data_IF_464384791696
#
_entry.id   IF_464384791696
#
_cell.length_a   1.000
_cell.length_b   1.000
_cell.length_c   1.000
_cell.angle_alpha   90.00
_cell.angle_beta   90.00
_cell.angle_gamma   90.00
#
_symmetry.space_group_name_H-M   'P 1'
#
loop_
_entity.id
_entity.type
_entity.pdbx_description
1 polymer ?
#
# COMPACT_ATOMS: atom_id res chain seq x y z
N UNK A 1 -17.70 33.74 27.05
CA UNK A 1 -16.40 33.36 27.52
C UNK A 1 -16.47 33.63 28.81
N UNK A 2 -15.05 32.82 29.65
CA UNK A 2 -13.51 31.90 29.04
C UNK A 2 -14.16 30.33 28.66
N UNK A 3 -13.32 30.13 28.00
CA UNK A 3 -12.17 29.66 27.40
C UNK A 3 -11.30 28.88 27.85
N UNK A 4 -10.37 28.18 27.60
CA UNK A 4 -9.34 27.44 27.63
C UNK A 4 -9.12 25.77 28.21
N UNK A 5 -8.76 25.05 27.13
CA UNK A 5 -8.08 23.50 27.84
C UNK A 5 -8.85 22.26 28.68
N UNK A 6 -9.58 21.92 27.57
CA UNK A 6 -9.07 20.44 27.66
C UNK A 6 -8.65 19.76 26.52
N UNK A 7 -7.12 19.55 26.90
CA UNK A 7 -6.43 19.13 26.24
C UNK A 7 -6.83 17.30 25.60
N UNK A 8 -7.22 17.40 23.94
CA UNK A 8 -7.32 16.05 23.56
C UNK A 8 -5.94 15.14 23.00
N UNK A 9 -5.45 14.79 24.11
CA UNK A 9 -4.52 13.32 23.78
C UNK A 9 -4.96 12.46 22.79
N UNK A 10 -4.45 11.91 22.08
CA UNK A 10 -4.46 10.15 21.75
C UNK A 10 -3.72 9.90 20.50
N UNK A 11 -2.31 8.83 20.64
CA UNK A 11 -1.39 8.30 19.79
C UNK A 11 -2.26 7.58 18.96
N UNK A 12 -1.51 7.36 17.85
CA UNK A 12 -1.85 6.35 16.57
C UNK A 12 -0.71 5.77 16.15
N UNK A 13 -0.42 4.43 16.44
CA UNK A 13 -0.22 3.33 15.14
C UNK A 13 -1.30 2.94 14.73
N UNK A 14 -1.55 2.63 13.48
CA UNK A 14 -2.54 2.40 12.85
C UNK A 14 -3.46 2.15 13.22
N UNK A 15 -4.53 2.54 13.78
CA UNK A 15 -6.25 2.18 13.66
C UNK A 15 -7.18 3.59 14.07
N UNK A 16 -8.05 3.59 13.26
CA UNK A 16 -9.19 4.98 13.35
C UNK A 16 -9.10 6.15 13.14
N UNK A 17 -9.69 7.00 12.50
CA UNK A 17 -10.38 8.21 12.29
C UNK A 17 -9.91 9.49 13.17
N UNK A 18 -8.73 10.08 12.42
CA UNK A 18 -8.33 11.38 12.88
C UNK A 18 -8.25 11.98 11.51
N UNK A 19 -8.88 13.71 12.03
CA UNK A 19 -9.41 14.27 10.96
C UNK A 19 -8.00 15.89 11.19
N UNK A 20 -7.31 15.73 10.54
CA UNK A 20 -6.53 16.63 10.11
C UNK A 20 -6.16 15.90 8.53
N UNK A 21 -6.37 17.20 7.63
CA UNK A 21 -6.01 17.17 6.17
C UNK A 21 -4.46 17.03 5.93
N UNK A 22 -3.73 16.04 4.96
CA UNK A 22 -3.16 15.89 4.83
C UNK A 22 -3.12 16.23 3.41
N UNK A 23 -1.82 16.67 2.28
CA UNK A 23 -1.85 16.79 0.96
C UNK A 23 -0.43 15.74 1.12
N UNK A 24 -0.79 15.00 0.26
CA UNK A 24 0.16 13.76 0.10
C UNK A 24 1.14 14.17 -1.39
N UNK A 25 2.15 14.60 -1.89
CA UNK A 25 2.98 14.30 -3.16
C UNK A 25 3.54 12.92 -3.32
N UNK A 26 3.26 12.60 -4.66
CA UNK A 26 3.89 11.16 -5.48
C UNK A 26 4.97 11.90 -6.12
N UNK A 27 6.10 11.97 -5.96
CA UNK A 27 7.40 12.22 -6.43
C UNK A 27 8.27 11.33 -6.82
N UNK A 28 8.54 10.86 -8.35
CA UNK A 28 9.52 9.67 -8.42
C UNK A 28 11.18 10.31 -8.51
N UNK A 29 12.03 9.57 -7.66
CA UNK A 29 13.05 11.07 -7.29
C UNK A 29 14.28 9.83 -6.73
N UNK A 30 15.35 9.47 -7.67
CA UNK A 30 16.11 7.85 -7.29
C UNK A 30 16.91 9.06 -6.16
N UNK A 31 16.86 7.55 -5.27
CA UNK A 31 18.51 7.41 -4.03
C UNK A 31 19.32 9.05 -3.95
N UNK A 32 18.73 9.15 -2.26
CA UNK A 32 19.51 9.86 -1.52
C UNK A 32 19.00 9.66 0.02
N UNK A 33 19.71 8.88 0.62
CA UNK A 33 19.13 7.89 1.38
C UNK A 33 19.93 8.79 2.96
N UNK A 34 20.39 9.89 3.35
CA UNK A 34 20.84 10.34 4.53
C UNK A 34 20.47 11.94 4.62
N UNK A 35 21.31 12.45 3.49
CA UNK A 35 20.98 13.99 3.27
C UNK A 35 19.55 15.10 3.27
N UNK A 36 18.95 13.93 2.35
CA UNK A 36 17.58 15.12 2.04
C UNK A 36 16.88 14.92 3.44
N UNK A 37 17.09 14.01 3.72
CA UNK A 37 16.34 13.91 5.89
C UNK A 37 16.99 15.37 6.50
N UNK A 38 18.35 15.22 6.54
CA UNK A 38 18.23 16.58 6.79
C UNK A 38 18.16 17.98 7.01
N UNK A 39 18.20 18.21 5.29
CA UNK A 39 17.74 19.54 4.46
C UNK A 39 16.30 20.14 4.83
N UNK A 40 15.31 18.94 4.90
CA UNK A 40 13.78 19.00 4.65
C UNK A 40 13.56 19.27 6.44
N UNK A 41 14.43 19.30 7.51
CA UNK A 41 13.92 19.30 8.88
C UNK A 41 15.26 20.74 9.01
N UNK A 42 15.36 20.98 8.89
CA UNK A 42 16.27 22.14 8.95
C UNK A 42 15.87 23.90 8.72
N UNK A 43 14.73 23.66 7.65
CA UNK A 43 14.26 24.63 7.17
C UNK A 43 13.18 25.09 7.74
N UNK A 44 13.16 26.44 8.93
CA UNK A 44 12.61 26.97 9.24
C UNK A 44 11.10 27.16 9.12
N UNK A 45 10.65 27.13 8.10
CA UNK A 45 9.80 27.57 6.81
C UNK A 45 8.52 26.28 6.74
N UNK A 46 9.53 25.20 6.58
CA UNK A 46 8.60 23.74 6.49
C UNK A 46 7.84 22.73 7.66
N UNK A 47 6.43 23.48 7.34
CA UNK A 47 5.57 22.65 7.89
C UNK A 47 5.19 21.14 7.92
N UNK A 48 5.89 20.17 8.79
CA UNK A 48 5.79 18.96 8.50
C UNK A 48 4.45 18.55 8.98
N UNK A 49 4.12 17.24 8.39
CA UNK A 49 2.52 16.35 9.21
C UNK A 49 2.69 16.55 10.36
N UNK A 50 1.74 16.52 11.19
CA UNK A 50 1.56 16.51 12.76
C UNK A 50 1.38 14.73 12.90
N UNK A 51 2.22 14.09 13.23
CA UNK A 51 1.72 12.76 14.20
C UNK A 51 1.64 12.88 15.16
N UNK A 52 0.48 11.79 15.81
CA UNK A 52 0.20 12.08 17.07
C UNK A 52 1.28 11.86 18.32
N UNK A 53 1.26 13.01 19.15
CA UNK A 53 2.26 13.01 20.21
C UNK A 53 2.87 11.63 20.55
N UNK A 54 4.74 11.81 20.14
CA UNK A 54 5.31 10.25 20.80
C UNK A 54 5.61 9.97 19.18
N UNK A 55 4.89 10.33 18.49
CA UNK A 55 5.71 9.76 16.91
C UNK A 55 6.67 10.49 16.22
N UNK A 56 7.55 9.99 15.45
CA UNK A 56 8.86 10.74 14.95
C UNK A 56 7.83 11.74 13.66
N UNK A 57 8.38 13.08 13.34
CA UNK A 57 8.06 13.62 12.71
C UNK A 57 8.26 13.11 11.36
N UNK A 58 7.26 12.94 10.35
CA UNK A 58 7.58 12.27 8.72
C UNK A 58 7.33 13.17 7.88
N UNK A 59 8.55 13.19 7.20
CA UNK A 59 8.56 14.15 5.95
C UNK A 59 8.40 13.75 5.14
N UNK A 60 9.09 12.35 4.06
CA UNK A 60 8.87 12.11 3.26
C UNK A 60 8.82 10.47 3.32
N UNK A 61 8.48 9.36 2.47
CA UNK A 61 8.69 7.99 1.83
C UNK A 61 9.53 7.71 0.67
N UNK A 62 10.90 7.29 0.71
CA UNK A 62 11.08 7.20 -0.15
C UNK A 62 11.70 5.53 -0.66
N UNK A 63 11.29 4.96 -1.54
CA UNK A 63 11.99 3.80 -2.39
C UNK A 63 12.16 4.08 -3.56
N UNK A 64 13.44 4.04 -3.98
CA UNK A 64 14.29 3.59 -5.70
C UNK A 64 13.56 5.00 -6.24
N UNK A 65 13.17 4.77 -7.44
CA UNK A 65 12.49 5.79 -8.18
C UNK A 65 10.99 6.60 -7.75
N UNK A 66 10.55 5.89 -6.68
CA UNK A 66 9.27 6.61 -5.84
C UNK A 66 9.26 7.01 -4.45
N UNK A 67 8.87 8.23 -4.46
CA UNK A 67 8.83 9.07 -3.51
C UNK A 67 7.76 9.71 -2.82
N UNK A 68 7.06 10.07 -1.93
CA UNK A 68 6.05 10.53 -1.26
C UNK A 68 6.29 11.57 -0.40
N UNK A 69 6.16 12.89 -0.37
CA UNK A 69 6.27 13.81 0.68
C UNK A 69 5.45 14.05 1.16
N UNK A 70 5.27 14.47 2.57
CA UNK A 70 4.14 14.60 3.39
C UNK A 70 4.18 16.54 3.66
N UNK A 71 4.21 17.05 3.35
CA UNK A 71 3.82 18.53 3.56
C UNK A 71 2.13 19.37 3.82
N UNK A 72 3.06 20.39 4.53
CA UNK A 72 1.12 20.71 5.28
C UNK A 72 0.84 21.91 3.61
N UNK A 73 -0.09 22.34 3.60
CA UNK A 73 -1.04 23.09 2.45
C UNK A 73 -0.69 24.40 2.33
N UNK A 74 0.70 24.95 3.09
CA UNK A 74 1.09 26.75 2.87
C UNK A 74 1.98 26.44 1.89
N UNK A 75 1.84 28.12 1.34
CA UNK A 75 2.37 28.30 0.13
C UNK A 75 3.93 28.40 0.02
N UNK A 76 4.67 28.61 1.48
CA UNK A 76 6.16 28.31 2.06
C UNK A 76 6.27 27.49 1.85
N UNK A 77 5.85 25.87 2.69
CA UNK A 77 6.20 24.73 2.73
C UNK A 77 6.36 24.01 1.26
N UNK A 78 5.51 24.28 0.64
CA UNK A 78 5.22 23.51 -1.27
C UNK A 78 6.07 24.33 -1.46
N UNK A 79 6.36 25.59 -1.97
CA UNK A 79 7.48 26.10 -2.35
C UNK A 79 8.99 25.36 -2.07
N UNK A 80 9.32 25.36 -0.60
CA UNK A 80 10.31 24.62 -0.42
C UNK A 80 10.61 23.57 -0.65
N UNK A 81 9.44 22.48 -0.77
CA UNK A 81 9.46 21.28 -1.25
C UNK A 81 10.27 21.49 -2.75
N UNK A 82 9.35 22.12 -3.46
CA UNK A 82 9.38 22.48 -4.78
C UNK A 82 11.29 22.70 -5.33
N UNK A 83 11.59 23.56 -4.27
CA UNK A 83 12.94 23.71 -4.58
C UNK A 83 13.98 23.09 -4.20
N UNK A 84 14.08 22.29 -3.04
CA UNK A 84 14.42 21.32 -2.87
C UNK A 84 14.65 20.15 -4.23
N UNK A 85 14.22 19.81 -4.54
CA UNK A 85 13.40 18.92 -5.78
C UNK A 85 14.37 19.47 -6.85
N UNK A 86 13.91 20.73 -6.92
CA UNK A 86 15.00 21.59 -8.75
C UNK A 86 16.35 21.61 -8.13
N UNK A 87 16.65 22.05 -6.71
CA UNK A 87 18.33 21.66 -6.37
C UNK A 87 18.61 20.60 -6.66
N UNK A 88 18.18 19.20 -6.01
CA UNK A 88 18.56 17.99 -6.50
C UNK A 88 18.34 17.62 -7.57
N UNK A 89 17.07 17.98 -8.78
CA UNK A 89 17.26 17.72 -9.96
C UNK A 89 18.75 18.17 -10.60
N UNK A 90 18.85 19.66 -10.62
CA UNK A 90 20.25 20.23 -10.69
C UNK A 90 21.76 19.82 -10.56
N UNK A 91 21.67 18.68 -9.38
CA UNK A 91 22.82 18.02 -8.80
C UNK A 91 23.12 17.20 -9.46
N UNK A 92 21.87 15.75 -9.22
CA UNK A 92 21.95 14.78 -10.11
C UNK A 92 21.54 14.57 -11.64
N UNK A 93 21.34 15.93 -12.26
CA UNK A 93 20.67 15.81 -13.16
C UNK A 93 19.82 15.34 -14.07
N UNK A 94 18.70 15.02 -12.41
CA UNK A 94 17.32 14.47 -12.62
C UNK A 94 16.26 15.08 -12.81
N UNK A 95 15.28 14.51 -13.96
CA UNK A 95 14.14 15.68 -14.35
C UNK A 95 12.99 14.93 -13.79
N UNK A 96 12.33 15.99 -13.20
CA UNK A 96 11.04 15.83 -12.56
C UNK A 96 10.11 15.30 -14.23
N UNK A 97 9.23 14.12 -13.64
CA UNK A 97 8.26 13.90 -14.85
C UNK A 97 6.88 13.74 -14.17
N UNK A 98 6.32 15.42 -14.59
CA UNK A 98 5.13 15.90 -14.35
C UNK A 98 3.96 14.97 -14.17
N UNK A 99 3.81 14.37 -15.69
CA UNK A 99 2.88 13.64 -16.20
C UNK A 99 2.72 12.44 -14.84
N UNK A 100 3.73 11.51 -14.46
CA UNK A 100 3.80 11.06 -13.86
C UNK A 100 3.79 11.34 -11.85
N UNK A 101 3.96 12.40 -11.69
CA UNK A 101 3.81 13.66 -10.51
C UNK A 101 2.51 13.17 -9.86
N UNK A 102 1.90 13.96 -9.23
CA UNK A 102 0.73 14.31 -8.40
C UNK A 102 0.38 14.39 -6.91
N UNK A 103 -0.42 15.05 -6.76
CA UNK A 103 -0.65 15.87 -5.59
C UNK A 103 -2.35 15.11 -4.92
N UNK A 104 -2.46 14.53 -3.69
CA UNK A 104 -3.46 14.17 -3.22
C UNK A 104 -3.73 14.98 -2.33
N UNK A 105 -5.02 15.02 -1.95
CA UNK A 105 -5.53 16.05 -0.94
C UNK A 105 -6.65 14.95 0.19
N UNK A 106 -6.51 15.77 1.30
CA UNK A 106 -8.05 14.53 2.43
C UNK A 106 -9.36 15.79 1.95
N UNK A 107 -10.29 14.69 1.66
CA UNK A 107 -11.57 15.24 1.47
C UNK A 107 -12.11 16.56 1.53
N UNK A 108 -11.86 16.23 2.86
CA UNK A 108 -12.20 17.53 4.05
C UNK A 108 -11.52 19.19 3.43
N UNK A 109 -10.45 19.21 2.77
CA UNK A 109 -9.62 20.37 2.25
C UNK A 109 -10.08 21.25 1.72
N UNK A 110 -10.40 22.75 1.96
CA UNK A 110 -11.12 23.54 0.87
C UNK A 110 -10.64 23.65 -0.28
N UNK A 111 -11.59 23.91 -1.43
CA UNK A 111 -11.28 24.24 -2.58
C UNK A 111 -9.92 25.12 -2.88
N UNK A 112 -9.96 26.29 -2.14
CA UNK A 112 -8.88 27.40 -2.62
C UNK A 112 -7.73 26.65 -2.08
N UNK A 113 -7.27 26.02 -0.91
CA UNK A 113 -6.08 24.80 -0.83
C UNK A 113 -5.44 24.14 -1.82
N UNK A 114 -6.34 23.99 -2.53
CA UNK A 114 -6.80 22.60 -3.64
C UNK A 114 -5.91 23.45 -4.90
N UNK A 115 -6.61 24.34 -4.97
CA UNK A 115 -6.45 25.35 -5.91
C UNK A 115 -5.02 25.95 -5.52
N UNK A 116 -4.40 26.35 -4.61
CA UNK A 116 -2.81 26.39 -4.56
C UNK A 116 -1.81 25.38 -4.22
N UNK A 117 -2.18 24.71 -3.97
CA UNK A 117 -1.83 23.21 -4.17
C UNK A 117 -0.56 23.03 -5.89
N UNK A 118 -2.28 23.05 -6.59
CA UNK A 118 -2.35 22.98 -7.99
C UNK A 118 -1.08 24.14 -8.97
N UNK A 119 -1.39 25.45 -8.34
CA UNK A 119 -0.67 26.43 -8.83
C UNK A 119 0.83 26.21 -8.30
N UNK A 120 1.07 26.34 -7.20
CA UNK A 120 2.79 26.21 -6.63
C UNK A 120 3.54 24.79 -7.00
N UNK A 121 2.75 23.71 -7.27
CA UNK A 121 3.60 22.84 -8.15
C UNK A 121 3.38 22.08 -9.35
N UNK A 122 2.32 22.73 -9.72
CA UNK A 122 1.66 21.81 -11.50
C UNK A 122 1.46 20.71 -12.00
N UNK A 123 1.41 19.81 -10.22
CA UNK A 123 1.01 18.96 -10.32
C UNK A 123 -1.10 18.42 -10.67
N UNK A 124 -0.97 16.95 -11.55
CA UNK A 124 -2.51 16.80 -11.39
C UNK A 124 -3.33 16.52 -9.89
N UNK A 125 -4.24 16.75 -9.96
CA UNK A 125 -4.95 16.22 -8.56
C UNK A 125 -5.09 14.80 -9.06
N UNK A 126 -4.22 13.86 -7.84
CA UNK A 126 -5.06 12.06 -8.11
C UNK A 126 -5.98 12.10 -6.79
N UNK A 127 -7.12 11.29 -6.78
CA UNK A 127 -7.61 10.69 -6.09
C UNK A 127 -7.18 9.10 -5.03
N UNK A 128 -7.48 8.85 -3.83
CA UNK A 128 -7.84 8.08 -3.46
C UNK A 128 -8.59 6.56 -4.38
N UNK A 129 -8.12 5.19 -4.21
CA UNK A 129 -6.92 4.53 -3.74
C UNK A 129 -5.81 5.23 -5.03
N UNK A 130 -4.61 5.28 -4.16
CA UNK A 130 -3.17 5.46 -4.94
C UNK A 130 -2.61 4.01 -4.46
N UNK A 131 -1.66 3.62 -6.12
CA UNK A 131 -0.69 2.45 -5.47
C UNK A 131 0.82 3.27 -5.14
N UNK A 132 1.44 2.39 -4.33
CA UNK A 132 2.51 2.63 -3.81
C UNK A 132 3.08 1.33 -3.17
N UNK A 133 4.18 0.89 -3.75
CA UNK A 133 4.89 -0.23 -4.22
C UNK A 133 4.07 -1.36 -4.04
N UNK A 134 2.76 -1.35 -4.72
CA UNK A 134 1.81 -2.66 -4.93
C UNK A 134 0.82 -1.95 -4.05
N UNK A 135 1.37 -1.63 -3.05
CA UNK A 135 0.39 -1.38 -2.01
C UNK A 135 -0.80 -0.58 -1.86
N UNK A 136 -2.02 -0.74 -2.00
CA UNK A 136 -3.12 0.68 -1.94
C UNK A 136 -3.08 1.16 -0.73
N UNK A 137 -2.66 2.24 -0.84
CA UNK A 137 -2.94 3.47 -0.08
C UNK A 137 -4.54 3.76 -0.26
N UNK A 138 -5.28 4.05 0.96
CA UNK A 138 -6.46 4.68 0.76
C UNK A 138 -6.78 5.27 2.06
N UNK A 139 -7.78 6.03 2.11
CA UNK A 139 -8.24 6.87 3.41
C UNK A 139 -9.26 6.29 4.00
N UNK A 140 -9.50 6.01 5.23
CA UNK A 140 -10.96 5.44 6.13
C UNK A 140 -10.95 3.72 6.35
N UNK A 141 -12.35 3.28 6.00
CA UNK A 141 -11.99 1.48 6.16
C UNK A 141 -11.76 0.76 5.20
N UNK A 142 -10.96 -0.13 5.49
CA UNK A 142 -10.44 -1.13 4.66
C UNK A 142 -12.15 -1.57 3.66
N UNK A 143 -11.79 -1.65 2.32
CA UNK A 143 -12.96 -2.82 1.02
C UNK A 143 -12.30 -3.54 0.72
N UNK A 144 -12.75 -4.97 0.15
CA UNK A 144 -12.24 -5.37 -0.70
C UNK A 144 -12.09 -5.04 -1.56
N UNK A 145 -12.41 -4.05 -2.72
CA UNK A 145 -12.41 -3.62 -3.53
C UNK A 145 -11.01 -2.90 -3.81
N UNK A 146 -10.25 -2.49 -2.39
CA UNK A 146 -9.06 -1.88 -2.85
C UNK A 146 -8.17 -3.02 -3.10
N UNK A 147 -8.11 -4.36 -2.54
CA UNK A 147 -7.23 -5.45 -2.86
C UNK A 147 -7.83 -6.34 -3.93
N UNK A 148 -8.81 -6.24 -4.88
CA UNK A 148 -9.56 -7.25 -6.06
C UNK A 148 -8.02 -7.36 -7.02
N UNK A 149 -7.34 -6.29 -7.35
CA UNK A 149 -6.49 -5.94 -8.17
C UNK A 149 -5.01 -7.55 -7.46
N UNK A 150 -5.24 -7.72 -6.71
CA UNK A 150 -4.19 -8.93 -6.08
C UNK A 150 -4.88 -10.13 -6.18
N UNK A 151 -6.24 -10.29 -6.11
CA UNK A 151 -7.64 -11.20 -6.79
C UNK A 151 -7.06 -11.72 -8.17
N UNK A 152 -6.90 -10.29 -8.78
CA UNK A 152 -6.94 -10.96 -10.00
C UNK A 152 -5.87 -11.39 -10.58
N UNK A 153 -4.48 -10.77 -10.21
CA UNK A 153 -2.97 -11.15 -10.25
C UNK A 153 -3.24 -12.75 -10.02
N UNK A 154 -3.27 -12.76 -8.99
CA UNK A 154 -3.97 -14.01 -8.70
C UNK A 154 -4.66 -15.17 -10.11
N UNK A 155 -5.23 -14.56 -9.94
CA UNK A 155 -6.53 -15.85 -11.28
C UNK A 155 -5.90 -15.43 -12.82
N UNK A 156 -5.57 -14.70 -13.08
CA UNK A 156 -4.35 -14.51 -13.95
C UNK A 156 -3.23 -15.14 -14.64
N UNK A 157 -2.62 -15.76 -13.10
CA UNK A 157 -1.35 -16.58 -13.33
C UNK A 157 -2.28 -18.04 -13.49
N UNK A 158 -3.21 -18.19 -12.48
CA UNK A 158 -3.91 -19.37 -12.89
C UNK A 158 -4.35 -19.81 -14.39
N UNK A 159 -5.32 -18.32 -15.09
CA UNK A 159 -5.52 -18.59 -16.51
C UNK A 159 -4.60 -19.10 -17.36
N UNK A 160 -3.46 -18.35 -17.02
CA UNK A 160 -2.45 -18.38 -17.89
C UNK A 160 -1.77 -20.16 -17.75
N UNK A 161 -2.16 -21.10 -16.57
CA UNK A 161 -1.49 -22.19 -16.48
C UNK A 161 -2.49 -23.07 -16.74
N UNK A 162 -3.80 -22.80 -16.63
CA UNK A 162 -4.67 -23.45 -17.33
C UNK A 162 -4.69 -24.28 -18.62
N UNK A 163 -3.68 -23.39 -19.69
CA UNK A 163 -3.60 -23.77 -21.35
C UNK A 163 -2.53 -25.15 -21.19
N UNK A 164 -1.66 -25.43 -19.89
CA UNK A 164 -0.58 -26.01 -19.54
C UNK A 164 -0.98 -27.48 -19.06
N UNK A 165 -0.66 -28.14 -20.18
CA UNK A 165 -0.90 -29.95 -19.28
C UNK A 165 -0.41 -30.27 -18.15
N UNK A 166 -0.44 -29.65 -16.93
CA UNK A 166 0.06 -29.75 -15.46
C UNK A 166 -0.70 -31.22 -14.80
N UNK A 167 0.21 -31.81 -14.23
CA UNK A 167 0.15 -33.14 -13.69
C UNK A 167 -0.35 -31.99 -12.35
N UNK A 168 -1.70 -33.27 -11.50
CA UNK A 168 -1.95 -32.83 -9.90
C UNK A 168 -0.95 -32.38 -8.77
N UNK A 169 0.00 -33.06 -8.87
CA UNK A 169 1.69 -32.68 -8.76
C UNK A 169 2.40 -31.65 -8.53
N UNK A 170 2.13 -30.98 -10.15
CA UNK A 170 3.27 -29.85 -10.88
C UNK A 170 2.11 -28.54 -9.90
N UNK A 171 0.70 -28.84 -10.29
CA UNK A 171 -0.19 -27.68 -9.66
C UNK A 171 0.05 -27.54 -7.97
N UNK A 172 0.20 -28.49 -7.27
CA UNK A 172 0.21 -28.38 -5.97
C UNK A 172 1.59 -27.07 -5.35
N UNK A 173 2.68 -27.96 -6.77
CA UNK A 173 4.15 -27.59 -6.23
C UNK A 173 3.98 -26.29 -6.57
N UNK A 174 3.49 -25.24 -7.71
CA UNK A 174 3.06 -24.22 -8.09
C UNK A 174 2.23 -22.91 -7.00
N UNK A 175 1.14 -23.57 -6.80
CA UNK A 175 0.06 -23.18 -5.45
C UNK A 175 1.21 -22.94 -4.19
N UNK A 176 2.22 -23.52 -4.37
CA UNK A 176 3.05 -23.39 -2.55
C UNK A 176 4.10 -22.78 -2.86
N UNK A 177 4.95 -22.65 -4.31
CA UNK A 177 5.73 -22.17 -4.33
C UNK A 177 5.74 -20.65 -5.25
N UNK A 178 4.89 -20.54 -5.79
CA UNK A 178 4.18 -19.18 -6.92
C UNK A 178 3.24 -18.69 -6.25
N UNK A 179 1.98 -19.25 -5.93
CA UNK A 179 1.13 -18.80 -5.70
C UNK A 179 0.90 -17.66 -4.04
N UNK A 180 1.35 -19.13 -3.27
CA UNK A 180 1.80 -18.43 -1.99
C UNK A 180 2.51 -17.60 -2.04
N UNK A 181 3.36 -17.21 -2.81
CA UNK A 181 4.43 -16.26 -2.68
C UNK A 181 3.61 -14.74 -2.99
N UNK A 182 2.70 -14.48 -4.13
CA UNK A 182 1.82 -13.01 -5.23
C UNK A 182 1.57 -12.61 -3.79
N UNK A 183 1.10 -13.14 -2.56
CA UNK A 183 0.26 -12.37 -1.51
C UNK A 183 1.39 -11.41 -0.51
N UNK A 184 2.05 -12.35 -0.59
CA UNK A 184 3.26 -12.34 1.02
C UNK A 184 3.62 -11.05 1.01
N UNK A 185 3.76 -10.11 -0.07
CA UNK A 185 4.65 -8.81 0.22
C UNK A 185 3.38 -7.75 0.49
N UNK A 186 2.15 -8.25 0.36
CA UNK A 186 1.37 -7.39 0.66
C UNK A 186 0.53 -7.31 1.93
N UNK A 187 0.75 -8.62 2.19
CA UNK A 187 -0.04 -9.36 3.25
C UNK A 187 1.51 -8.97 4.85
N UNK A 188 2.45 -8.50 4.46
CA UNK A 188 3.69 -8.12 5.31
C UNK A 188 3.20 -6.84 5.94
N UNK A 189 2.97 -5.86 4.33
CA UNK A 189 2.69 -4.52 4.79
C UNK A 189 1.18 -3.79 5.04
N UNK A 190 -0.15 -4.98 4.71
CA UNK A 190 -1.32 -4.66 4.99
C UNK A 190 -1.91 -5.24 5.18
N UNK A 191 -2.76 -4.92 5.91
CA UNK A 191 -3.97 -6.18 6.47
C UNK A 191 -5.34 -6.33 5.95
N UNK A 192 -5.32 -7.35 4.44
CA UNK A 192 -6.86 -6.96 3.96
C UNK A 192 -7.96 -7.81 4.74
N UNK A 193 -9.08 -7.57 4.52
CA UNK A 193 -9.96 -8.48 5.03
C UNK A 193 -10.14 -9.63 4.73
N UNK A 194 -10.50 -10.33 5.57
CA UNK A 194 -10.72 -12.05 5.51
C UNK A 194 -11.44 -12.02 4.08
N UNK A 195 -12.84 -11.54 4.01
CA UNK A 195 -13.08 -12.18 2.70
C UNK A 195 -12.27 -12.24 1.33
N UNK A 196 -10.94 -10.87 1.40
CA UNK A 196 -10.60 -11.18 0.33
C UNK A 196 -9.44 -12.43 -0.20
N UNK A 197 -8.72 -13.00 1.28
CA UNK A 197 -7.84 -13.89 1.79
C UNK A 197 -8.81 -14.92 0.91
N UNK A 198 -9.69 -15.47 1.49
CA UNK A 198 -10.68 -16.16 1.28
C UNK A 198 -11.05 -16.34 -0.42
N UNK A 199 -11.32 -15.50 -1.06
CA UNK A 199 -11.28 -15.53 -2.40
C UNK A 199 -10.49 -15.92 -3.27
N UNK A 200 -8.61 -15.37 -2.81
CA UNK A 200 -7.66 -15.79 -3.40
C UNK A 200 -7.73 -17.36 -3.02
N UNK A 201 -7.73 -17.60 -1.76
CA UNK A 201 -7.90 -19.26 -1.05
C UNK A 201 -9.10 -20.09 -2.43
N UNK A 202 -9.97 -19.70 -2.62
CA UNK A 202 -11.00 -20.46 -3.65
C UNK A 202 -10.07 -20.23 -4.98
N UNK A 203 -9.67 -19.35 -5.14
CA UNK A 203 -9.25 -19.42 -6.90
C UNK A 203 -7.81 -20.42 -7.00
N UNK A 204 -6.86 -20.60 -5.89
CA UNK A 204 -6.23 -21.77 -5.70
C UNK A 204 -6.79 -22.96 -5.93
N UNK A 205 -7.99 -23.60 -4.90
CA UNK A 205 -8.53 -24.61 -4.61
C UNK A 205 -9.43 -25.17 -6.13
N UNK A 206 -9.22 -23.93 -6.74
CA UNK A 206 -10.03 -23.91 -8.19
C UNK A 206 -9.14 -24.34 -9.23
N UNK A 207 -7.99 -24.16 -8.64
CA UNK A 207 -6.76 -24.16 -9.71
C UNK A 207 -6.56 -25.96 -9.28
N UNK A 208 -6.32 -26.21 -8.80
CA UNK A 208 -5.87 -28.01 -7.22
C UNK A 208 -6.82 -28.47 -8.26
N UNK A 209 -8.19 -28.27 -8.30
CA UNK A 209 -9.00 -29.74 -8.69
C UNK A 209 -9.35 -29.57 -9.78
N UNK A 210 -9.40 -28.26 -10.67
CA UNK A 210 -9.93 -27.91 -12.30
C UNK A 210 -11.32 -27.82 -12.38
N UNK A 211 -11.54 -27.60 -13.18
CA UNK A 211 -13.03 -26.98 -13.85
C UNK A 211 -13.33 -28.05 -15.18
N UNK A 212 -14.51 -28.59 -15.21
CA UNK A 212 -14.94 -29.46 -16.57
C UNK A 212 -15.71 -28.29 -17.06
N UNK A 213 -15.37 -28.34 -17.88
CA UNK A 213 -15.96 -27.70 -19.25
C UNK A 213 -17.55 -27.57 -18.87
N UNK A 214 -18.21 -26.80 -18.53
CA UNK A 214 -19.70 -26.69 -18.11
C UNK A 214 -19.75 -27.08 -16.35
N UNK A 215 -18.86 -27.12 -15.42
CA UNK A 215 -19.13 -26.81 -13.91
C UNK A 215 -17.67 -27.14 -13.17
N UNK A 216 -17.69 -26.87 -11.78
CA UNK A 216 -16.86 -27.18 -10.72
C UNK A 216 -16.52 -28.23 -10.73
N UNK A 217 -15.52 -29.08 -10.72
CA UNK A 217 -15.17 -30.55 -9.81
C UNK A 217 -15.47 -29.91 -8.65
N UNK A 218 -15.65 -31.41 -8.16
CA UNK A 218 -16.15 -31.52 -6.70
C UNK A 218 -14.52 -31.21 -5.98
N UNK A 219 -14.31 -30.77 -5.00
CA UNK A 219 -13.58 -30.30 -3.32
C UNK A 219 -13.76 -31.58 -3.07
N UNK A 220 -12.78 -32.50 -3.05
CA UNK A 220 -12.09 -33.93 -2.38
C UNK A 220 -11.92 -33.51 -1.07
N UNK A 221 -10.88 -32.85 -0.99
CA UNK A 221 -10.59 -32.55 0.90
C UNK A 221 -10.82 -30.25 0.59
N UNK A 222 -11.26 -30.05 1.82
CA UNK A 222 -11.54 -29.26 2.36
C UNK A 222 -10.10 -28.47 2.05
N UNK A 223 -9.55 -27.34 2.16
CA UNK A 223 -8.56 -26.01 1.92
C UNK A 223 -7.74 -25.94 2.97
N UNK A 224 -8.75 -26.20 4.24
CA UNK A 224 -7.99 -26.10 5.87
C UNK A 224 -7.15 -27.49 5.79
N UNK A 225 -7.54 -28.40 5.72
CA UNK A 225 -7.30 -30.16 5.56
C UNK A 225 -5.73 -30.10 4.63
N UNK A 226 -6.05 -29.37 3.30
CA UNK A 226 -4.62 -29.29 2.72
C UNK A 226 -3.51 -28.25 3.25
N UNK A 227 -4.16 -27.61 3.73
CA UNK A 227 -2.92 -26.31 4.56
C UNK A 227 -2.49 -27.19 6.22
N UNK A 228 -2.83 -28.31 6.10
CA UNK A 228 -2.34 -29.34 7.20
C UNK A 228 -0.79 -29.17 7.12
N UNK A 229 0.29 -29.49 7.92
CA UNK A 229 1.43 -30.27 7.58
C UNK A 229 1.43 -31.52 7.22
N UNK A 230 2.54 -32.11 6.06
CA UNK A 230 2.67 -33.12 5.58
C UNK A 230 2.80 -34.27 7.08
N UNK A 231 3.40 -34.01 8.28
CA UNK A 231 2.82 -35.02 9.69
C UNK A 231 1.91 -35.25 10.16
N UNK A 232 1.12 -34.40 9.23
CA UNK A 232 -0.54 -35.06 9.76
C UNK A 232 -1.57 -35.19 8.37
N UNK A 233 -0.62 -35.43 7.31
CA UNK A 233 -1.64 -35.97 6.24
C UNK A 233 -1.99 -35.02 5.60
N UNK A 234 -1.72 -33.71 5.54
CA UNK A 234 -1.86 -32.48 4.61
C UNK A 234 -1.14 -32.22 3.72
N UNK A 235 -0.96 -31.35 2.60
CA UNK A 235 -0.42 -31.44 1.53
C UNK A 235 0.57 -30.09 2.14
N UNK A 236 0.77 -29.60 2.97
CA UNK A 236 1.62 -28.38 3.60
C UNK A 236 1.53 -27.07 2.44
N UNK A 237 0.32 -26.75 2.58
CA UNK A 237 -0.02 -25.40 1.90
C UNK A 237 -0.02 -24.20 2.54
N UNK A 238 1.06 -23.06 2.24
CA UNK A 238 0.86 -21.96 3.74
C UNK A 238 -1.11 -21.57 3.72
N UNK A 239 -1.40 -21.93 4.74
CA UNK A 239 -2.62 -20.66 4.49
C UNK A 239 -2.62 -18.99 4.86
N UNK A 240 -3.27 -18.65 3.93
CA UNK A 240 -2.85 -17.10 3.66
C UNK A 240 -3.40 -16.24 5.05
N UNK A 241 -4.52 -16.64 6.06
CA UNK A 241 -4.80 -16.32 7.03
C UNK A 241 -3.63 -16.59 8.18
N UNK A 242 -3.45 -17.70 8.33
CA UNK A 242 -1.94 -18.23 9.58
C UNK A 242 -0.77 -17.22 9.05
N UNK A 243 -0.52 -17.04 7.81
CA UNK A 243 0.55 -16.31 6.98
C UNK A 243 0.45 -14.39 7.63
N UNK A 244 -0.80 -13.99 7.25
CA UNK A 244 -1.48 -12.83 7.71
C UNK A 244 -1.53 -12.95 8.99
N UNK A 245 -1.82 -13.60 9.96
CA UNK A 245 -1.39 -13.50 10.96
C UNK A 245 -0.33 -13.44 11.92
N UNK A 246 0.55 -14.37 11.37
CA UNK A 246 2.07 -14.44 11.70
C UNK A 246 2.69 -12.71 11.65
N UNK A 247 2.46 -12.46 10.00
CA UNK A 247 3.12 -10.88 9.45
C UNK A 247 2.42 -9.78 10.63
N UNK A 248 1.13 -9.88 10.94
CA UNK A 248 0.25 -8.95 12.12
C UNK A 248 0.72 -9.06 13.32
N UNK A 249 1.73 -9.92 13.91
CA UNK A 249 2.54 -9.96 15.25
C UNK A 249 3.46 -9.03 15.16
N UNK A 250 4.05 -8.88 13.64
CA UNK A 250 5.58 -8.20 13.84
C UNK A 250 4.73 -6.88 13.58
N UNK A 251 4.01 -6.25 13.30
CA UNK A 251 3.12 -4.82 13.33
C UNK A 251 3.13 -4.35 14.23
N UNK A 252 3.09 -4.48 15.55
CA UNK A 252 2.64 -4.07 16.84
C UNK A 252 4.32 -4.26 18.00
#
# INVERSE_FOLDING_TARGET
MPSSEFGENLGCSIRRHCRADPSLLALPLGVAEPEANTMLVEHREFKCFSVPRGCPKITHLSYADDVLVFSGSSSSSLRCVMQIIENYGAVSGQEINVQKCGFMVHAKLPSHCVARVRRVTGFGLKSFPVRYLGCPLFVGRRKCLYFMELVQSVISKVSSWRSSFLSHGGRIVLIKHVLSAIPTHLLADSCPPKGVLALVERAMANFLWGEREGGLRHHWIKWADLCADSSQGGVGVRSLLDVHTAFSLKLW
#
